data_IF_057890788053
#
_entry.id   IF_057890788053
#
_cell.length_a   1.000
_cell.length_b   1.000
_cell.length_c   1.000
_cell.angle_alpha   90.00
_cell.angle_beta   90.00
_cell.angle_gamma   90.00
#
_symmetry.space_group_name_H-M   'P 1'
#
loop_
_entity.id
_entity.type
_entity.pdbx_description
1 polymer ?
#
# COMPACT_ATOMS: atom_id res chain seq x y z
N UNK A 1 -34.48 -32.46 4.84
CA UNK A 1 -33.14 -31.76 5.41
C UNK A 1 -32.47 -31.04 4.57
N UNK A 2 -32.80 -29.77 3.99
CA UNK A 2 -31.85 -29.08 3.42
C UNK A 2 -30.43 -28.44 3.86
N UNK A 3 -29.12 -28.32 3.43
CA UNK A 3 -28.68 -27.77 3.53
C UNK A 3 -27.72 -27.44 2.00
N UNK A 4 -27.73 -27.20 1.19
CA UNK A 4 -27.16 -26.69 -0.06
C UNK A 4 -26.55 -25.77 0.13
N UNK A 5 -24.75 -25.88 0.05
CA UNK A 5 -23.37 -24.85 0.12
C UNK A 5 -24.09 -23.79 -0.97
N UNK A 6 -24.35 -22.45 -0.38
CA UNK A 6 -24.30 -21.48 -1.43
C UNK A 6 -23.06 -21.05 -2.01
N UNK A 7 -23.22 -21.22 -3.47
CA UNK A 7 -22.03 -20.55 -4.48
C UNK A 7 -21.96 -19.38 -4.39
N UNK A 8 -20.75 -19.36 -3.38
CA UNK A 8 -19.64 -17.79 -3.11
C UNK A 8 -20.10 -16.86 -4.80
N UNK A 9 -21.48 -17.07 -5.14
CA UNK A 9 -21.45 -15.17 -6.05
C UNK A 9 -21.23 -14.03 -5.32
N UNK A 10 -20.72 -13.32 -5.63
CA UNK A 10 -20.72 -11.83 -5.85
C UNK A 10 -20.31 -11.63 -4.36
N UNK A 11 -19.64 -11.40 -3.63
CA UNK A 11 -19.67 -10.87 -2.28
C UNK A 11 -19.33 -9.05 -2.62
N UNK A 12 -20.04 -8.20 -2.21
CA UNK A 12 -20.02 -6.79 -2.72
C UNK A 12 -18.76 -6.82 -2.19
N UNK A 13 -17.77 -5.55 -3.09
CA UNK A 13 -16.09 -4.70 -2.93
C UNK A 13 -17.10 -3.70 -1.76
N UNK A 14 -16.89 -3.67 -0.59
CA UNK A 14 -16.80 -2.70 0.26
C UNK A 14 -15.62 -1.80 0.45
N UNK A 15 -16.19 -0.84 -0.07
CA UNK A 15 -15.08 0.96 -0.63
C UNK A 15 -13.71 0.30 0.39
N UNK A 16 -13.97 0.34 1.26
CA UNK A 16 -12.30 -0.28 2.39
C UNK A 16 -11.44 -1.14 1.40
N UNK A 17 -11.68 -2.41 1.27
CA UNK A 17 -10.78 -2.96 0.22
C UNK A 17 -10.16 -2.09 -0.88
N UNK A 18 -11.20 -1.53 -1.89
CA UNK A 18 -10.48 -0.78 -2.92
C UNK A 18 -9.25 0.48 -2.41
N UNK A 19 -9.44 0.86 -1.36
CA UNK A 19 -8.44 1.38 -1.26
C UNK A 19 -7.06 0.90 -0.72
N UNK A 20 -7.33 -0.32 -0.16
CA UNK A 20 -6.51 -1.13 0.52
C UNK A 20 -5.43 -1.62 -1.21
N UNK A 21 -6.29 -2.04 -1.91
CA UNK A 21 -5.63 -2.46 -3.19
C UNK A 21 -5.24 -1.68 -3.77
N UNK A 22 -5.17 -0.53 -4.01
CA UNK A 22 -4.75 0.74 -4.73
C UNK A 22 -3.16 1.33 -3.92
N UNK A 23 -3.41 1.27 -2.77
CA UNK A 23 -2.11 1.36 -1.92
C UNK A 23 -1.44 0.12 -2.23
N UNK A 24 -1.41 -0.73 -2.33
CA UNK A 24 -0.51 -2.35 -2.46
C UNK A 24 -0.33 -1.72 -4.03
N UNK A 25 -1.35 -1.63 -4.86
CA UNK A 25 -0.81 -1.56 -5.95
C UNK A 25 -0.11 -0.15 -6.50
N UNK A 26 0.20 0.88 -5.55
CA UNK A 26 0.95 2.08 -5.88
C UNK A 26 2.50 1.94 -5.38
N UNK A 27 1.92 1.36 -4.03
CA UNK A 27 3.37 0.79 -3.92
C UNK A 27 4.65 -0.31 -4.34
N UNK A 28 3.82 -1.12 -5.01
CA UNK A 28 4.57 -2.53 -5.65
C UNK A 28 5.25 -1.68 -7.29
N UNK A 29 4.60 -0.44 -7.91
CA UNK A 29 4.26 0.04 -9.11
C UNK A 29 5.63 1.04 -8.96
N UNK A 30 6.32 1.73 -7.78
CA UNK A 30 6.96 2.80 -7.25
C UNK A 30 8.24 2.20 -6.28
N UNK A 31 8.19 1.03 -5.80
CA UNK A 31 9.32 0.44 -4.87
C UNK A 31 10.59 1.16 -5.67
N UNK A 32 10.67 0.08 -6.91
CA UNK A 32 12.24 0.46 -7.21
C UNK A 32 12.25 2.26 -7.33
N UNK A 33 11.51 2.99 -7.30
CA UNK A 33 11.48 4.95 -7.02
C UNK A 33 11.90 5.05 -5.66
N UNK A 34 11.61 4.73 -5.05
CA UNK A 34 11.35 4.87 -3.52
C UNK A 34 12.85 4.24 -3.05
N UNK A 35 13.18 3.48 -3.16
CA UNK A 35 14.71 2.57 -2.65
C UNK A 35 15.42 3.69 -3.10
N UNK A 36 15.93 3.76 -4.85
CA UNK A 36 16.83 5.26 -5.20
C UNK A 36 16.67 6.40 -4.50
N UNK A 37 15.44 6.81 -4.30
CA UNK A 37 15.46 7.80 -3.31
C UNK A 37 16.38 7.68 -2.38
N UNK A 38 15.91 6.46 -1.21
CA UNK A 38 16.10 6.86 0.30
C UNK A 38 17.71 5.89 -0.32
N UNK A 39 18.51 5.53 -0.86
CA UNK A 39 19.65 5.31 -1.61
C UNK A 39 20.24 6.92 -1.78
N UNK A 40 19.55 7.47 -2.42
CA UNK A 40 20.11 8.93 -2.27
C UNK A 40 20.92 9.86 -1.32
N UNK A 41 20.01 9.34 -0.13
CA UNK A 41 20.54 9.93 1.26
C UNK A 41 21.51 9.40 2.14
N UNK A 42 20.98 7.72 2.01
CA UNK A 42 21.54 7.40 2.84
C UNK A 42 23.21 6.67 2.56
N UNK A 43 23.33 6.14 0.92
CA UNK A 43 24.37 5.57 0.57
C UNK A 43 24.40 4.38 0.59
N UNK A 44 23.65 4.08 1.35
CA UNK A 44 23.77 2.31 2.52
C UNK A 44 22.69 1.72 1.89
N UNK A 45 22.94 0.42 1.44
CA UNK A 45 22.06 -0.58 0.25
C UNK A 45 20.73 -0.95 2.15
N UNK A 46 21.53 -1.42 3.01
CA UNK A 46 20.71 -1.90 4.21
C UNK A 46 19.76 -0.83 4.80
N UNK A 47 20.72 0.18 4.96
CA UNK A 47 19.63 1.52 5.62
C UNK A 47 18.69 1.55 4.45
N UNK A 48 18.81 1.94 3.20
CA UNK A 48 17.62 2.37 2.51
C UNK A 48 16.43 1.27 2.19
N UNK A 49 16.96 0.17 2.22
CA UNK A 49 15.69 -0.79 2.27
C UNK A 49 15.07 -1.12 3.66
N UNK A 50 15.45 -0.55 4.70
CA UNK A 50 14.89 -0.38 5.88
C UNK A 50 14.15 0.50 5.71
N UNK A 51 14.60 1.70 5.71
CA UNK A 51 14.06 3.46 5.40
C UNK A 51 12.46 2.32 4.37
N UNK A 52 12.78 1.71 3.20
CA UNK A 52 11.36 1.61 2.58
C UNK A 52 10.83 0.70 3.03
N UNK A 53 10.86 -0.32 3.72
CA UNK A 53 10.14 -0.87 4.18
C UNK A 53 9.37 -0.21 5.45
N UNK A 54 9.90 0.61 6.25
CA UNK A 54 9.44 1.11 7.73
C UNK A 54 8.19 1.92 6.86
N UNK A 55 8.62 2.80 5.66
CA UNK A 55 7.31 3.38 4.84
C UNK A 55 6.32 2.56 4.00
N UNK A 56 6.76 1.20 3.68
CA UNK A 56 5.70 0.63 3.35
C UNK A 56 4.33 -0.20 4.41
N UNK A 57 5.26 -0.57 5.57
CA UNK A 57 4.48 -0.86 6.55
C UNK A 57 3.95 0.63 7.38
N UNK A 58 4.45 1.01 7.20
CA UNK A 58 3.36 2.67 8.03
C UNK A 58 2.13 3.04 7.07
N UNK A 59 2.79 2.82 5.85
CA UNK A 59 1.73 3.03 4.44
C UNK A 59 0.19 2.52 4.47
N UNK A 60 0.98 0.78 5.29
CA UNK A 60 -0.66 -0.31 4.79
C UNK A 60 -1.22 -0.14 6.54
N UNK A 61 -0.29 0.54 7.69
CA UNK A 61 -1.10 0.63 8.81
C UNK A 61 -2.20 2.26 8.71
N UNK A 62 -2.00 2.46 7.77
CA UNK A 62 -2.41 4.03 7.64
C UNK A 62 -3.25 4.23 6.72
N UNK A 63 -3.36 3.29 6.11
CA UNK A 63 -4.26 3.72 4.20
C UNK A 63 -5.68 4.15 4.89
N UNK A 64 -6.34 3.50 5.68
CA UNK A 64 -7.76 3.90 6.29
C UNK A 64 -7.84 5.53 6.31
N UNK A 65 -6.67 6.37 6.40
CA UNK A 65 -6.62 7.86 6.49
C UNK A 65 -6.74 8.68 5.38
N UNK A 66 -6.61 7.92 4.25
CA UNK A 66 -6.76 8.15 3.10
C UNK A 66 -8.37 8.82 2.51
N UNK A 67 -8.58 9.84 2.88
CA UNK A 67 -9.75 10.31 2.18
C UNK A 67 -9.88 10.50 0.05
N UNK A 68 -8.59 11.00 -0.09
CA UNK A 68 -9.24 11.12 -1.43
C UNK A 68 -7.78 10.11 -1.98
N UNK A 69 -7.96 8.70 -2.91
CA UNK A 69 -6.57 8.53 -3.67
C UNK A 69 -6.51 9.18 -4.40
N UNK A 70 -6.76 10.10 -4.79
CA UNK A 70 -5.58 10.89 -6.27
C UNK A 70 -4.52 11.57 -5.23
N UNK A 71 -4.84 11.76 -3.94
CA UNK A 71 -3.19 12.25 -3.19
C UNK A 71 -2.70 10.96 -2.67
N UNK A 72 -2.79 9.72 -3.21
CA UNK A 72 -1.46 8.68 -2.86
C UNK A 72 -0.41 9.18 -2.86
N UNK A 73 0.26 9.46 -3.82
CA UNK A 73 1.42 10.22 -4.10
C UNK A 73 2.06 11.21 -3.27
N UNK A 74 1.11 11.87 -3.26
CA UNK A 74 2.03 13.46 -2.34
C UNK A 74 1.59 12.88 -0.94
N UNK A 75 0.39 11.66 -0.66
CA UNK A 75 0.53 11.10 1.05
C UNK A 75 1.72 10.36 1.34
N UNK A 76 2.21 9.18 0.41
CA UNK A 76 2.87 8.45 0.35
C UNK A 76 4.49 9.13 0.56
N UNK A 77 4.63 10.41 -0.03
CA UNK A 77 5.99 10.66 0.05
C UNK A 77 6.35 11.74 1.52
N UNK A 78 5.47 11.86 1.99
CA UNK A 78 4.96 11.91 3.64
C UNK A 78 5.32 10.72 4.62
N UNK A 79 5.27 9.39 4.45
CA UNK A 79 5.70 8.46 5.05
C UNK A 79 6.92 7.92 4.26
N UNK A 80 7.31 8.45 3.66
CA UNK A 80 8.48 7.84 2.81
C UNK A 80 9.88 8.64 3.27
#
# INVERSE_FOLDING_TARGET
>A
MQHSMPVKGDRGRTMEHDHYDIVVNYIIANQKKFYRLAYTYVRNENDALDIVQNAIYSALEHYGSIREISYIKTWFYRVL
#
